data_IF_764832992154
#
_entry.id   IF_764832992154
#
_cell.length_a   1.000
_cell.length_b   1.000
_cell.length_c   1.000
_cell.angle_alpha   90.00
_cell.angle_beta   90.00
_cell.angle_gamma   90.00
#
_symmetry.space_group_name_H-M   'P 1'
#
loop_
_entity.id
_entity.type
_entity.pdbx_description
1 polymer ?
#
# COMPACT_ATOMS: atom_id res chain seq x y z
N UNK A 1 -6.33 6.84 30.99
CA UNK A 1 -6.19 6.65 31.80
C UNK A 1 -7.56 7.33 32.79
N UNK A 2 -7.85 6.73 33.70
CA UNK A 2 -9.16 6.82 34.34
C UNK A 2 -8.95 7.01 35.72
N UNK A 3 -8.83 7.81 36.70
CA UNK A 3 -8.48 8.17 38.25
C UNK A 3 -9.95 7.83 38.67
N UNK A 4 -9.96 7.15 39.83
CA UNK A 4 -11.26 7.06 40.65
C UNK A 4 -11.42 8.46 41.48
N UNK A 5 -12.77 8.81 41.71
CA UNK A 5 -12.88 9.80 42.62
C UNK A 5 -12.15 10.23 43.86
N UNK A 6 -11.20 11.36 43.93
CA UNK A 6 -10.31 11.45 45.10
C UNK A 6 -9.92 13.01 44.91
N UNK A 7 -9.26 13.49 46.38
CA UNK A 7 -9.09 14.68 46.26
C UNK A 7 -8.08 14.92 45.31
N UNK A 8 -8.00 16.46 44.95
CA UNK A 8 -6.96 16.88 43.74
C UNK A 8 -5.67 16.75 44.01
N UNK A 9 -4.92 16.75 44.94
CA UNK A 9 -3.25 16.51 45.53
C UNK A 9 -3.45 14.85 45.28
N UNK A 10 -4.09 14.17 45.74
CA UNK A 10 -4.10 12.35 45.73
C UNK A 10 -4.00 12.04 44.15
N UNK A 11 -4.67 12.86 43.41
CA UNK A 11 -4.73 12.67 41.82
C UNK A 11 -3.42 13.49 41.02
N UNK A 12 -3.16 14.37 41.77
CA UNK A 12 -1.54 14.78 40.95
C UNK A 12 -0.50 13.43 41.50
N UNK A 13 -0.49 13.33 42.18
CA UNK A 13 0.18 12.29 42.82
C UNK A 13 0.16 11.20 41.93
N UNK A 14 -1.03 10.19 41.86
CA UNK A 14 -1.31 9.08 41.01
C UNK A 14 -0.79 9.58 39.65
N UNK A 15 -1.48 10.73 38.78
CA UNK A 15 -0.80 10.83 37.89
C UNK A 15 0.42 11.12 37.61
N UNK A 16 1.30 11.72 38.43
CA UNK A 16 3.08 11.65 38.09
C UNK A 16 3.48 10.43 38.69
N UNK A 17 2.91 9.66 39.37
CA UNK A 17 3.38 8.13 39.79
C UNK A 17 3.30 7.25 38.44
N UNK A 18 1.89 7.40 37.68
CA UNK A 18 1.85 6.62 36.57
C UNK A 18 2.42 6.90 35.05
N UNK A 19 2.82 8.51 35.44
CA UNK A 19 3.62 8.82 34.07
C UNK A 19 4.72 8.70 34.30
N UNK A 20 5.67 8.26 35.34
CA UNK A 20 6.81 8.01 35.60
C UNK A 20 7.10 6.54 35.30
N UNK A 21 6.20 5.64 35.95
CA UNK A 21 6.25 4.32 35.54
C UNK A 21 6.13 4.76 33.99
N UNK A 22 5.22 5.10 33.06
CA UNK A 22 5.26 4.67 31.63
C UNK A 22 6.78 5.12 31.06
N UNK A 23 7.35 5.92 31.31
CA UNK A 23 8.15 7.05 30.94
C UNK A 23 9.77 6.08 31.35
N UNK A 24 9.61 5.47 32.33
CA UNK A 24 10.56 4.26 33.20
C UNK A 24 10.82 3.19 31.92
N UNK A 25 9.27 2.76 31.76
CA UNK A 25 8.92 1.31 31.04
C UNK A 25 9.82 1.81 29.77
N UNK A 26 9.42 3.20 28.98
CA UNK A 26 9.74 3.46 28.14
C UNK A 26 11.66 3.32 27.90
N UNK A 27 11.84 4.37 28.72
CA UNK A 27 13.67 4.65 28.79
C UNK A 27 14.54 2.59 28.54
N UNK A 28 13.87 2.00 29.54
CA UNK A 28 13.97 0.19 29.58
C UNK A 28 13.98 -0.16 28.47
N UNK A 29 12.49 0.13 27.41
CA UNK A 29 12.43 -0.54 26.73
C UNK A 29 13.03 -0.37 24.99
N UNK A 30 13.26 1.26 24.82
CA UNK A 30 14.37 1.74 24.15
C UNK A 30 15.27 0.53 23.43
N UNK A 31 16.20 0.22 24.51
CA UNK A 31 17.72 -0.65 23.95
C UNK A 31 16.24 -1.77 22.89
N UNK A 32 15.53 -2.43 23.31
CA UNK A 32 15.18 -3.64 22.72
C UNK A 32 14.80 -3.15 21.25
N UNK A 33 13.88 -1.74 21.40
CA UNK A 33 13.04 -1.04 20.23
C UNK A 33 13.86 -1.03 19.36
N UNK A 34 15.05 -0.24 19.40
CA UNK A 34 15.69 0.43 18.40
C UNK A 34 16.47 -0.51 17.80
N UNK A 35 16.64 -1.37 18.57
CA UNK A 35 17.39 -3.01 18.13
C UNK A 35 16.82 -3.82 16.85
N UNK A 36 15.71 -3.80 17.40
CA UNK A 36 14.26 -4.08 16.23
C UNK A 36 13.93 -3.43 15.04
N UNK A 37 13.92 -2.32 15.31
CA UNK A 37 13.75 -1.00 14.61
C UNK A 37 15.02 -1.08 13.36
N UNK A 38 16.00 -1.05 14.19
CA UNK A 38 17.23 -0.65 13.27
C UNK A 38 17.48 -2.04 12.46
N UNK A 39 17.08 -3.50 12.88
CA UNK A 39 17.04 -4.50 11.98
C UNK A 39 16.09 -4.62 11.15
N UNK A 40 14.99 -4.18 11.19
CA UNK A 40 14.02 -4.29 10.22
C UNK A 40 14.49 -2.98 8.94
N UNK A 41 14.90 -2.02 9.21
CA UNK A 41 15.56 -0.92 8.31
C UNK A 41 16.38 -0.95 7.74
N UNK A 42 17.20 -2.04 7.85
CA UNK A 42 18.52 -2.60 6.88
C UNK A 42 18.00 -3.70 6.22
N UNK A 43 17.19 -4.63 6.55
CA UNK A 43 16.22 -5.55 5.56
C UNK A 43 15.54 -4.65 4.38
N UNK A 44 15.00 -3.66 4.77
CA UNK A 44 13.91 -2.63 3.87
C UNK A 44 14.79 -2.03 3.03
N UNK A 45 15.85 -1.49 3.08
CA UNK A 45 17.10 -0.73 3.09
C UNK A 45 17.61 -1.92 1.99
N UNK A 46 18.21 -3.18 2.06
CA UNK A 46 18.71 -3.81 1.23
C UNK A 46 17.27 -4.46 -0.06
N UNK A 47 16.44 -4.50 0.51
CA UNK A 47 15.07 -5.04 -0.53
C UNK A 47 14.62 -3.67 -1.52
N UNK A 48 14.66 -2.68 -0.97
CA UNK A 48 14.14 -1.63 -1.84
C UNK A 48 15.34 -0.69 -2.71
N UNK A 49 16.31 -1.42 -2.14
CA UNK A 49 17.74 -0.92 -2.63
C UNK A 49 17.69 -1.62 -4.37
N UNK A 50 17.86 -2.93 -3.94
CA UNK A 50 17.59 -4.05 -4.71
C UNK A 50 16.69 -3.93 -5.96
N UNK A 51 15.04 -3.52 -5.01
CA UNK A 51 14.34 -3.11 -6.21
C UNK A 51 14.53 -2.46 -7.27
N UNK A 52 14.98 -1.03 -6.79
CA UNK A 52 15.71 -0.25 -7.79
C UNK A 52 16.66 -0.53 -8.35
N UNK A 53 17.63 -0.87 -8.23
CA UNK A 53 18.48 -1.75 -9.22
C UNK A 53 18.00 -2.48 -10.41
N UNK A 54 17.05 -3.39 -9.99
CA UNK A 54 16.22 -4.01 -11.17
C UNK A 54 15.57 -3.38 -12.16
N UNK A 55 14.67 -2.24 -11.13
CA UNK A 55 13.82 -1.97 -11.96
C UNK A 55 14.64 -0.62 -13.14
N UNK A 56 16.01 -0.34 -12.46
CA UNK A 56 16.85 0.98 -13.38
C UNK A 56 17.71 -0.11 -14.60
N UNK A 57 17.96 -1.67 -14.21
CA UNK A 57 18.44 -2.49 -15.15
C UNK A 57 17.35 -2.67 -16.49
N UNK A 58 16.14 -2.30 -15.91
CA UNK A 58 14.70 -2.82 -17.08
C UNK A 58 14.61 -1.96 -18.19
N UNK A 59 15.10 -0.21 -17.47
CA UNK A 59 14.97 0.65 -18.28
C UNK A 59 15.88 1.22 -19.29
N UNK A 60 15.67 2.04 -20.41
CA UNK A 60 16.49 2.72 -21.17
C UNK A 60 17.70 3.29 -20.94
N UNK A 61 18.42 3.33 -20.69
CA UNK A 61 20.06 3.86 -20.19
C UNK A 61 20.00 5.67 -20.32
N UNK A 62 19.58 5.84 -21.62
CA UNK A 62 19.38 7.50 -21.87
C UNK A 62 18.23 8.24 -21.65
N UNK A 63 17.01 7.46 -21.32
CA UNK A 63 16.23 8.44 -20.50
C UNK A 63 15.62 7.74 -18.98
N UNK A 64 16.59 7.46 -18.36
CA UNK A 64 17.23 6.81 -16.73
C UNK A 64 17.68 8.15 -16.48
N UNK A 65 19.27 8.29 -17.59
CA UNK A 65 20.13 9.85 -16.91
C UNK A 65 19.11 11.05 -17.27
N UNK A 66 17.90 10.97 -18.12
CA UNK A 66 17.43 12.38 -18.11
C UNK A 66 16.42 12.75 -16.85
N UNK A 67 15.99 11.36 -16.28
CA UNK A 67 14.66 11.16 -15.34
C UNK A 67 15.90 11.98 -14.17
N UNK A 68 17.00 11.32 -14.10
CA UNK A 68 17.87 11.43 -12.57
C UNK A 68 18.05 13.05 -12.99
N UNK A 69 18.81 13.42 -13.82
CA UNK A 69 18.79 14.83 -14.30
C UNK A 69 17.44 15.88 -13.62
N UNK A 70 16.64 15.32 -14.29
CA UNK A 70 15.18 15.89 -14.09
C UNK A 70 14.72 15.56 -12.38
N UNK A 71 14.60 15.24 -11.72
CA UNK A 71 14.38 14.48 -9.75
C UNK A 71 15.59 15.25 -9.51
N UNK A 72 16.89 15.57 -9.69
CA UNK A 72 17.83 16.13 -9.06
C UNK A 72 17.90 17.80 -9.03
N UNK A 73 17.42 18.01 -10.19
CA UNK A 73 17.28 19.16 -10.89
C UNK A 73 16.08 20.12 -9.88
N UNK A 74 14.57 18.82 -9.52
CA UNK A 74 13.98 19.27 -8.72
C UNK A 74 14.17 19.38 -7.35
N UNK A 75 14.94 18.43 -6.87
CA UNK A 75 15.18 18.22 -5.25
C UNK A 75 16.03 19.46 -5.06
N UNK A 76 16.89 20.28 -5.97
CA UNK A 76 17.52 21.16 -5.50
C UNK A 76 16.73 22.76 -5.56
N UNK A 77 15.49 22.73 -6.73
CA UNK A 77 14.58 23.67 -6.58
C UNK A 77 13.19 23.19 -6.81
N UNK A 78 12.37 23.46 -5.90
CA UNK A 78 10.91 23.08 -5.67
C UNK A 78 10.07 23.70 -7.04
N UNK A 79 10.51 24.84 -7.45
CA UNK A 79 9.91 25.39 -8.17
C UNK A 79 9.91 24.93 -9.99
N UNK A 80 10.73 24.10 -10.05
CA UNK A 80 10.99 23.30 -11.50
C UNK A 80 9.62 22.81 -11.44
N UNK A 81 9.36 21.94 -12.71
CA UNK A 81 8.29 20.77 -13.56
C UNK A 81 8.66 19.48 -11.91
N UNK A 82 7.48 19.89 -11.24
CA UNK A 82 7.25 18.08 -10.25
C UNK A 82 7.61 16.77 -11.06
N UNK A 83 8.54 15.96 -10.62
CA UNK A 83 8.50 14.60 -11.28
C UNK A 83 7.46 13.61 -11.08
N UNK A 84 7.25 13.85 -9.90
CA UNK A 84 5.88 12.85 -9.71
C UNK A 84 4.52 13.22 -9.84
N UNK A 85 4.05 14.00 -11.17
CA UNK A 85 3.34 14.32 -11.36
C UNK A 85 3.18 13.60 -12.85
N UNK A 86 2.06 12.67 -13.31
CA UNK A 86 1.57 12.63 -14.28
C UNK A 86 1.37 13.36 -15.92
N UNK A 87 2.41 13.55 -16.44
CA UNK A 87 1.80 14.69 -17.75
C UNK A 87 1.19 14.21 -18.46
N UNK A 88 1.07 12.39 -18.94
CA UNK A 88 0.38 12.26 -19.53
C UNK A 88 -1.01 11.43 -19.17
N UNK A 89 -1.85 11.92 -17.78
CA UNK A 89 -3.03 12.07 -17.47
C UNK A 89 -3.65 13.51 -18.67
N UNK A 90 -2.91 14.31 -19.08
CA UNK A 90 -3.14 14.80 -20.24
C UNK A 90 -3.72 14.72 -21.44
N UNK A 91 -3.14 13.61 -22.25
CA UNK A 91 -3.63 13.12 -23.36
C UNK A 91 -4.67 11.93 -23.69
N UNK A 92 -4.68 11.46 -22.79
CA UNK A 92 -5.64 10.33 -23.18
C UNK A 92 -6.70 9.95 -21.22
N UNK A 93 -7.33 10.87 -21.44
CA UNK A 93 -8.68 10.87 -19.84
C UNK A 93 -9.08 9.40 -20.36
N UNK A 94 -9.98 8.76 -19.18
CA UNK A 94 -11.17 7.90 -19.24
C UNK A 94 -12.82 9.18 -20.03
N UNK A 95 -12.39 10.53 -19.78
CA UNK A 95 -13.16 11.94 -20.46
C UNK A 95 -12.62 12.03 -21.56
N UNK A 96 -11.64 11.93 -22.25
CA UNK A 96 -11.25 11.34 -23.32
C UNK A 96 -11.99 10.30 -23.82
N UNK A 97 -12.15 9.25 -23.55
CA UNK A 97 -12.15 8.39 -24.57
C UNK A 97 -13.74 8.04 -24.57
N UNK A 98 -14.38 8.71 -23.25
CA UNK A 98 -15.84 9.03 -23.19
C UNK A 98 -16.28 10.09 -23.93
N UNK A 99 -15.09 11.37 -24.26
CA UNK A 99 -15.71 11.92 -25.63
C UNK A 99 -15.60 11.70 -26.77
N UNK A 100 -14.70 10.67 -27.37
CA UNK A 100 -14.78 10.42 -28.65
C UNK A 100 -15.73 9.38 -28.90
N UNK A 101 -16.03 8.37 -28.07
CA UNK A 101 -17.21 7.58 -27.43
C UNK A 101 -18.86 8.49 -28.30
N UNK A 102 -18.69 9.38 -27.17
CA UNK A 102 -20.00 10.71 -27.14
C UNK A 102 -20.05 10.73 -28.84
N UNK A 103 -18.76 11.56 -29.19
CA UNK A 103 -18.47 12.28 -30.04
C UNK A 103 -19.71 11.25 -31.61
N UNK A 104 -19.00 9.64 -31.32
CA UNK A 104 -18.83 8.90 -32.33
C UNK A 104 -20.74 8.51 -32.04
N UNK A 105 -20.82 8.36 -30.75
CA UNK A 105 -22.75 8.39 -30.88
C UNK A 105 -23.52 9.62 -31.69
N UNK A 106 -23.27 11.01 -31.18
CA UNK A 106 -23.91 11.78 -31.93
C UNK A 106 -23.76 11.63 -33.32
N UNK A 107 -22.44 11.38 -33.97
CA UNK A 107 -22.44 11.02 -35.91
C UNK A 107 -23.83 9.66 -35.58
N UNK A 108 -23.67 9.23 -34.80
CA UNK A 108 -25.14 7.64 -35.08
C UNK A 108 -26.73 8.21 -35.39
N UNK A 109 -26.46 9.02 -34.49
CA UNK A 109 -28.05 9.88 -33.93
C UNK A 109 -27.92 10.78 -35.09
N UNK A 110 -26.89 11.43 -35.50
CA UNK A 110 -27.23 12.28 -37.15
C UNK A 110 -27.72 11.65 -38.21
N UNK A 111 -26.98 10.08 -38.16
CA UNK A 111 -27.85 9.01 -39.56
C UNK A 111 -29.11 8.52 -39.18
N UNK A 112 -29.98 8.91 -38.04
CA UNK A 112 -30.99 8.25 -37.77
C UNK A 112 -31.38 6.76 -37.38
N UNK A 113 -29.83 6.40 -36.44
CA UNK A 113 -29.92 5.86 -35.87
C UNK A 113 -30.34 5.78 -34.20
N UNK A 114 -31.30 6.36 -33.62
CA UNK A 114 -31.86 6.76 -32.08
C UNK A 114 -31.98 5.58 -31.44
N UNK A 115 -31.09 4.90 -31.11
CA UNK A 115 -30.77 3.92 -30.26
C UNK A 115 -30.18 4.48 -29.41
N UNK A 116 -30.63 5.49 -28.32
CA UNK A 116 -29.89 6.04 -27.20
C UNK A 116 -29.67 4.98 -26.23
N UNK A 117 -28.52 4.45 -25.92
CA UNK A 117 -27.72 3.49 -25.09
C UNK A 117 -27.81 4.34 -23.69
N UNK A 118 -28.11 3.86 -22.95
CA UNK A 118 -27.89 4.41 -21.38
C UNK A 118 -26.04 4.26 -21.42
N UNK A 119 -25.09 4.78 -21.54
CA UNK A 119 -23.99 4.35 -21.69
C UNK A 119 -23.35 4.16 -20.57
N UNK A 120 -23.98 3.92 -18.99
CA UNK A 120 -23.67 3.59 -18.00
C UNK A 120 -24.31 2.27 -17.92
N UNK A 121 -25.15 1.76 -18.68
CA UNK A 121 -25.70 0.58 -18.00
C UNK A 121 -24.60 -0.91 -17.95
N UNK A 122 -23.94 -0.47 -18.78
CA UNK A 122 -22.73 -1.78 -19.28
C UNK A 122 -21.35 -1.40 -17.94
N UNK A 123 -20.76 -0.06 -17.77
CA UNK A 123 -20.05 0.30 -17.11
C UNK A 123 -20.06 -0.04 -15.45
N UNK A 124 -21.81 0.54 -15.16
CA UNK A 124 -22.66 -0.14 -13.98
C UNK A 124 -22.71 -1.41 -13.94
N UNK A 125 -22.26 -2.28 -14.34
CA UNK A 125 -22.72 -3.47 -14.65
C UNK A 125 -21.12 -4.19 -14.34
N UNK A 126 -20.65 -4.24 -14.73
CA UNK A 126 -18.88 -4.47 -14.25
C UNK A 126 -18.57 -3.93 -13.53
N UNK A 127 -19.10 -2.45 -13.03
CA UNK A 127 -18.71 -2.07 -11.15
C UNK A 127 -19.17 -2.89 -10.22
N UNK A 128 -20.81 -3.60 -10.75
CA UNK A 128 -21.06 -4.53 -9.61
C UNK A 128 -20.52 -5.61 -9.46
N UNK A 129 -20.44 -6.28 -11.11
CA UNK A 129 -19.03 -7.73 -10.81
C UNK A 129 -17.62 -7.86 -10.33
N UNK A 130 -17.71 -6.35 -10.25
CA UNK A 130 -16.28 -6.12 -9.16
C UNK A 130 -16.20 -6.01 -8.09
N UNK A 131 -17.28 -5.26 -7.43
CA UNK A 131 -17.62 -5.38 -6.08
C UNK A 131 -18.38 -6.31 -5.57
N UNK A 132 -18.64 -7.42 -6.66
CA UNK A 132 -19.41 -8.52 -6.15
C UNK A 132 -17.65 -9.25 -5.76
N UNK A 133 -16.75 -9.81 -6.35
CA UNK A 133 -15.15 -9.89 -6.04
C UNK A 133 -14.81 -9.66 -4.96
N UNK A 134 -14.74 -8.21 -4.53
CA UNK A 134 -14.06 -7.19 -3.89
C UNK A 134 -14.68 -8.08 -2.24
N UNK A 135 -16.47 -8.20 -2.61
CA UNK A 135 -16.89 -9.03 -1.08
C UNK A 135 -16.69 -10.45 -0.61
N UNK A 136 -17.11 -11.13 -2.08
CA UNK A 136 -16.46 -12.04 -1.62
C UNK A 136 -15.26 -12.36 -1.40
N UNK A 137 -14.06 -11.99 -1.35
CA UNK A 137 -12.99 -11.77 -0.73
C UNK A 137 -13.08 -11.02 0.42
N UNK A 138 -13.64 -10.03 0.94
CA UNK A 138 -13.69 -9.43 2.17
C UNK A 138 -14.39 -10.58 3.23
N UNK A 139 -14.81 -11.49 2.42
CA UNK A 139 -16.17 -12.61 3.74
C UNK A 139 -14.88 -13.82 3.48
N UNK A 140 -14.07 -13.93 2.79
CA UNK A 140 -12.89 -14.63 3.18
C UNK A 140 -12.32 -14.78 4.07
N UNK A 141 -11.77 -13.50 3.90
CA UNK A 141 -10.69 -12.46 4.92
C UNK A 141 -11.30 -12.75 6.30
N UNK A 142 -12.46 -12.11 6.55
CA UNK A 142 -13.10 -11.61 7.71
C UNK A 142 -13.01 -12.87 8.37
N UNK A 143 -13.21 -14.27 7.93
CA UNK A 143 -12.78 -15.50 8.74
C UNK A 143 -13.78 -16.08 9.80
N UNK A 144 -13.84 -16.90 10.49
CA UNK A 144 -14.48 -16.95 12.32
C UNK A 144 -14.52 -16.52 13.06
N UNK A 145 -13.12 -15.81 13.39
CA UNK A 145 -12.99 -14.90 14.04
C UNK A 145 -12.89 -13.19 14.16
N UNK A 146 -13.75 -13.10 13.36
CA UNK A 146 -13.93 -11.55 13.21
C UNK A 146 -14.55 -10.92 14.31
N UNK A 147 -14.20 -9.76 15.09
CA UNK A 147 -15.26 -8.95 15.63
C UNK A 147 -16.46 -8.74 15.14
N UNK A 148 -17.45 -8.05 15.85
CA UNK A 148 -19.02 -7.83 15.65
C UNK A 148 -18.86 -6.83 14.88
N UNK A 149 -18.18 -5.89 15.02
CA UNK A 149 -17.69 -4.52 14.53
C UNK A 149 -17.27 -4.90 12.82
N UNK A 150 -16.48 -5.84 12.47
CA UNK A 150 -15.86 -6.59 11.23
C UNK A 150 -17.30 -7.20 10.99
N UNK A 151 -18.10 -7.43 11.27
CA UNK A 151 -19.12 -8.65 11.09
C UNK A 151 -20.48 -7.54 10.28
N UNK A 152 -20.84 -6.37 11.12
CA UNK A 152 -21.38 -5.13 11.24
C UNK A 152 -21.18 -4.96 9.95
N UNK A 153 -20.03 -4.01 9.54
CA UNK A 153 -19.62 -3.39 8.50
C UNK A 153 -19.40 -4.05 7.17
N UNK A 154 -19.21 -5.56 7.08
CA UNK A 154 -19.47 -6.67 6.00
C UNK A 154 -20.85 -6.51 5.90
N UNK A 155 -21.59 -6.57 6.85
CA UNK A 155 -22.97 -6.83 6.47
C UNK A 155 -24.16 -5.46 6.04
N UNK A 156 -23.39 -4.67 5.96
CA UNK A 156 -23.64 -2.75 5.12
C UNK A 156 -23.03 -3.16 3.97
N UNK A 157 -21.78 -3.72 3.55
CA UNK A 157 -21.44 -3.39 2.49
C UNK A 157 -22.48 -4.98 1.51
N UNK A 158 -22.38 -5.56 2.20
CA UNK A 158 -23.81 -6.63 1.58
C UNK A 158 -25.14 -5.56 1.14
N UNK A 159 -25.79 -5.71 2.37
CA UNK A 159 -27.18 -4.79 2.01
C UNK A 159 -26.97 -3.56 0.95
N UNK A 160 -26.05 -2.73 0.98
CA UNK A 160 -25.72 -1.97 -0.30
C UNK A 160 -25.56 -2.02 -1.42
N UNK A 161 -24.79 -3.08 -1.83
CA UNK A 161 -24.54 -4.34 -3.52
C UNK A 161 -25.94 -4.78 -3.66
N UNK A 162 -26.28 -4.92 -2.48
CA UNK A 162 -28.22 -5.77 -3.03
C UNK A 162 -29.26 -4.50 -3.95
N UNK A 163 -29.07 -3.82 -2.99
CA UNK A 163 -30.17 -2.56 -3.41
C UNK A 163 -29.47 -2.18 -4.62
N UNK A 164 -27.99 -1.55 -5.01
CA UNK A 164 -27.50 -1.35 -6.64
C UNK A 164 -27.90 -2.15 -7.00
N UNK A 165 -27.59 -3.72 -7.04
CA UNK A 165 -27.87 -4.66 -7.96
C UNK A 165 -29.60 -4.82 -8.68
N UNK A 166 -30.36 -4.76 -7.12
CA UNK A 166 -31.81 -4.74 -7.51
C UNK A 166 -32.12 -3.16 -8.47
N UNK A 167 -31.62 -2.40 -8.21
CA UNK A 167 -31.98 -0.68 -8.88
C UNK A 167 -31.39 -1.22 -10.32
N UNK A 168 -30.29 -1.77 -10.82
CA UNK A 168 -29.59 -2.02 -12.06
C UNK A 168 -30.51 -2.65 -12.40
N UNK A 169 -30.77 -4.11 -11.91
CA UNK A 169 -31.63 -5.40 -12.78
C UNK A 169 -32.77 -4.29 -13.13
N UNK A 170 -33.53 -3.60 -13.03
CA UNK A 170 -34.85 -3.10 -13.16
C UNK A 170 -34.23 -2.32 -14.79
N UNK A 171 -33.18 -1.45 -14.24
CA UNK A 171 -32.89 -0.83 -15.71
C UNK A 171 -32.45 -1.78 -16.92
N UNK A 172 -31.73 -2.74 -16.32
CA UNK A 172 -30.78 -3.95 -17.59
C UNK A 172 -32.46 -4.10 -18.04
N UNK A 173 -33.55 -4.48 -17.24
CA UNK A 173 -34.92 -4.82 -18.28
C UNK A 173 -35.11 -4.27 -19.56
N UNK A 174 -35.36 -2.91 -19.29
CA UNK A 174 -35.35 -2.09 -20.12
C UNK A 174 -34.50 -2.12 -21.78
N UNK A 175 -33.09 -2.72 -21.77
CA UNK A 175 -32.43 -3.18 -22.63
C UNK A 175 -32.39 -4.40 -23.12
N UNK A 176 -32.63 -5.66 -21.95
CA UNK A 176 -32.20 -6.93 -22.03
C UNK A 176 -33.44 -7.26 -21.65
N UNK A 177 -34.84 -7.12 -22.43
CA UNK A 177 -36.05 -7.86 -21.83
C UNK A 177 -36.40 -9.23 -22.11
N UNK A 178 -35.13 -10.11 -22.44
CA UNK A 178 -34.43 -11.37 -22.30
C UNK A 178 -34.33 -11.81 -21.07
N UNK A 179 -33.41 -11.00 -20.13
CA UNK A 179 -32.83 -11.44 -18.44
C UNK A 179 -34.38 -11.73 -17.79
N UNK A 180 -35.49 -11.00 -18.22
CA UNK A 180 -36.48 -11.31 -17.04
C UNK A 180 -36.92 -12.41 -17.05
N UNK A 181 -36.65 -13.76 -18.21
CA UNK A 181 -36.94 -14.88 -18.50
C UNK A 181 -36.19 -16.22 -17.75
N UNK A 182 -34.85 -15.53 -16.98
CA UNK A 182 -33.78 -16.04 -16.58
C UNK A 182 -33.79 -15.67 -15.09
N UNK A 183 -34.31 -14.38 -14.58
CA UNK A 183 -34.54 -14.05 -12.99
C UNK A 183 -36.10 -14.55 -12.23
N UNK A 184 -35.78 -15.64 -11.87
CA UNK A 184 -36.47 -15.85 -11.10
C UNK A 184 -37.03 -15.61 -9.62
N UNK A 185 -38.26 -14.64 -9.47
CA UNK A 185 -38.57 -14.22 -8.09
C UNK A 185 -37.80 -14.98 -6.87
N UNK A 186 -37.80 -16.07 -7.05
CA UNK A 186 -37.39 -17.45 -5.82
C UNK A 186 -36.15 -17.29 -6.21
N UNK A 187 -35.09 -16.67 -7.37
CA UNK A 187 -33.73 -17.24 -6.92
C UNK A 187 -32.93 -15.89 -6.56
N UNK A 188 -34.27 -14.80 -6.49
CA UNK A 188 -33.54 -13.50 -5.64
C UNK A 188 -33.75 -13.47 -3.98
N UNK A 189 -34.64 -14.12 -3.72
CA UNK A 189 -35.16 -14.48 -2.06
C UNK A 189 -33.72 -15.60 -1.72
N UNK A 190 -33.83 -16.58 -2.30
CA UNK A 190 -32.68 -17.66 -1.87
C UNK A 190 -31.59 -17.87 -1.94
N UNK A 191 -30.72 -17.26 -2.90
CA UNK A 191 -29.42 -17.15 -3.28
C UNK A 191 -28.77 -16.20 -1.70
N UNK A 192 -28.23 -16.96 -0.40
CA UNK A 192 -27.76 -16.82 0.70
C UNK A 192 -26.55 -15.61 0.50
N UNK A 193 -25.99 -15.41 -0.33
CA UNK A 193 -24.57 -14.56 -0.84
C UNK A 193 -25.09 -13.68 -1.84
N UNK A 194 -25.15 -12.57 -1.83
CA UNK A 194 -24.83 -11.14 -2.47
C UNK A 194 -23.70 -11.47 -4.11
N UNK A 195 -22.81 -12.04 -3.23
CA UNK A 195 -21.90 -11.98 -4.34
C UNK A 195 -21.84 -13.05 -5.36
N UNK A 196 -23.27 -14.20 -5.40
CA UNK A 196 -23.20 -15.00 -6.59
C UNK A 196 -23.74 -14.57 -7.47
N UNK A 197 -25.15 -13.34 -7.03
CA UNK A 197 -26.15 -13.08 -8.07
C UNK A 197 -25.63 -12.82 -9.57
N UNK A 198 -25.89 -13.86 -10.28
CA UNK A 198 -25.93 -13.54 -11.46
C UNK A 198 -26.27 -12.14 -12.49
N UNK A 199 -25.17 -11.71 -13.15
CA UNK A 199 -25.89 -10.00 -12.94
C UNK A 199 -26.11 -10.31 -14.99
N UNK A 200 -25.84 -11.52 -15.37
CA UNK A 200 -26.65 -11.34 -16.57
C UNK A 200 -26.05 -10.53 -17.99
N UNK A 201 -24.43 -9.90 -17.64
CA UNK A 201 -24.19 -9.46 -18.68
C UNK A 201 -24.22 -10.03 -20.18
N UNK A 202 -24.05 -9.05 -21.32
CA UNK A 202 -24.52 -9.39 -22.63
C UNK A 202 -23.91 -10.62 -22.83
N UNK A 203 -22.61 -10.98 -22.36
CA UNK A 203 -21.42 -11.87 -22.45
C UNK A 203 -21.57 -13.24 -22.18
N UNK A 204 -22.49 -12.59 -20.45
CA UNK A 204 -23.16 -14.00 -20.30
C UNK A 204 -24.37 -14.36 -20.03
N UNK A 205 -24.71 -13.70 -21.44
CA UNK A 205 -25.85 -14.69 -21.53
C UNK A 205 -26.50 -16.14 -22.58
N UNK A 206 -27.23 -16.75 -22.42
CA UNK A 206 -27.41 -18.01 -22.70
C UNK A 206 -27.72 -17.30 -24.49
N UNK A 207 -27.23 -18.74 -25.19
CA UNK A 207 -27.16 -18.07 -26.70
C UNK A 207 -28.73 -18.04 -27.07
N UNK A 208 -30.01 -18.48 -26.92
CA UNK A 208 -31.04 -18.60 -26.55
C UNK A 208 -32.10 -17.02 -26.33
N UNK A 209 -31.06 -16.59 -25.41
CA UNK A 209 -31.93 -14.90 -25.18
C UNK A 209 -31.17 -14.25 -26.09
N UNK A 210 -32.12 -13.70 -27.22
CA UNK A 210 -32.25 -12.48 -27.93
C UNK A 210 -31.36 -11.40 -26.78
N UNK A 211 -30.01 -10.65 -27.37
CA UNK A 211 -29.38 -9.57 -27.02
C UNK A 211 -28.94 -8.72 -28.24
N UNK A 212 -28.82 -7.25 -27.95
CA UNK A 212 -28.36 -6.81 -29.30
C UNK A 212 -26.67 -6.77 -29.08
N UNK A 213 -26.65 -7.08 -30.50
CA UNK A 213 -25.32 -7.49 -30.81
C UNK A 213 -24.15 -6.50 -30.73
N UNK A 214 -24.91 -5.49 -30.98
CA UNK A 214 -23.81 -3.89 -30.09
C UNK A 214 -23.41 -3.76 -28.57
N UNK A 215 -24.03 -4.27 -27.88
CA UNK A 215 -24.19 -4.42 -26.48
C UNK A 215 -23.44 -5.59 -26.47
N UNK A 216 -23.61 -7.11 -27.04
CA UNK A 216 -22.84 -7.89 -27.28
C UNK A 216 -21.09 -7.58 -27.74
N UNK A 217 -21.34 -6.74 -28.29
CA UNK A 217 -19.68 -6.51 -28.98
C UNK A 217 -18.91 -5.45 -27.97
N UNK A 218 -19.69 -4.44 -27.56
CA UNK A 218 -19.19 -3.94 -26.58
C UNK A 218 -18.54 -4.71 -25.39
N UNK A 219 -19.68 -5.33 -24.64
CA UNK A 219 -19.35 -5.81 -23.28
C UNK A 219 -17.75 -6.96 -23.75
N UNK A 220 -17.81 -7.27 -24.99
CA UNK A 220 -16.79 -8.73 -25.22
C UNK A 220 -15.75 -7.76 -25.00
N UNK A 221 -15.84 -6.60 -25.95
CA UNK A 221 -14.59 -5.49 -25.83
C UNK A 221 -13.80 -4.82 -24.55
N UNK A 222 -14.60 -4.99 -23.91
CA UNK A 222 -14.67 -4.66 -22.10
C UNK A 222 -14.15 -5.54 -21.56
N UNK A 223 -15.35 -6.83 -21.28
CA UNK A 223 -14.56 -7.90 -20.62
C UNK A 223 -13.19 -8.72 -21.39
N UNK A 224 -12.66 -8.25 -22.28
CA UNK A 224 -11.43 -8.38 -22.81
C UNK A 224 -10.73 -7.50 -22.58
N UNK A 225 -10.62 -7.07 -20.75
CA UNK A 225 -9.61 -6.69 -20.73
C UNK A 225 -8.26 -6.94 -20.48
N UNK A 226 -7.32 -6.08 -20.53
CA UNK A 226 -5.92 -6.71 -21.00
C UNK A 226 -5.32 -7.68 -20.10
N UNK A 227 -5.94 -7.95 -18.76
CA UNK A 227 -5.62 -8.58 -18.01
C UNK A 227 -5.73 -10.30 -18.96
N UNK A 228 -7.36 -10.41 -19.42
CA UNK A 228 -7.57 -11.92 -19.90
C UNK A 228 -6.42 -11.88 -21.22
N UNK A 229 -6.25 -10.98 -21.84
CA UNK A 229 -5.36 -11.39 -22.64
C UNK A 229 -3.85 -11.46 -22.23
N UNK A 230 -3.51 -11.06 -21.65
CA UNK A 230 -2.32 -11.29 -20.99
C UNK A 230 -2.74 -13.06 -20.58
N UNK A 231 -3.54 -13.24 -19.50
CA UNK A 231 -3.54 -14.71 -19.58
C UNK A 231 -4.02 -15.82 -20.50
N UNK A 232 -4.72 -15.65 -21.25
CA UNK A 232 -4.74 -16.25 -22.56
C UNK A 232 -3.27 -16.71 -23.35
N UNK A 233 -3.00 -15.28 -23.21
CA UNK A 233 -1.24 -14.74 -24.31
C UNK A 233 -0.27 -15.94 -23.40
N UNK A 234 -0.46 -15.88 -21.86
CA UNK A 234 0.60 -16.13 -21.75
C UNK A 234 0.37 -17.69 -21.44
N UNK A 235 -1.36 -18.26 -21.08
CA UNK A 235 -1.11 -19.50 -21.73
C UNK A 235 -0.71 -20.26 -22.47
N UNK A 236 -0.59 -19.64 -24.00
CA UNK A 236 -0.75 -19.64 -25.27
C UNK A 236 1.12 -19.91 -25.25
N UNK A 237 1.81 -19.44 -24.72
CA UNK A 237 3.20 -19.31 -25.28
C UNK A 237 3.79 -20.28 -23.35
N UNK A 238 3.18 -21.13 -22.48
CA UNK A 238 3.45 -22.07 -21.62
C UNK A 238 3.39 -23.72 -22.59
N UNK A 239 2.00 -23.39 -24.05
CA UNK A 239 2.07 -24.78 -24.77
C UNK A 239 2.59 -24.44 -25.63
N UNK A 240 3.43 -23.38 -26.59
CA UNK A 240 4.53 -23.31 -27.23
C UNK A 240 5.95 -23.61 -26.76
N UNK A 241 6.16 -23.33 -25.44
CA UNK A 241 7.29 -23.26 -25.12
C UNK A 241 7.66 -24.87 -25.02
N UNK A 242 6.73 -25.61 -24.38
CA UNK A 242 6.92 -27.23 -23.92
C UNK A 242 6.73 -27.79 -25.50
N UNK A 243 6.15 -27.27 -26.15
CA UNK A 243 6.27 -28.01 -27.80
C UNK A 243 7.60 -27.85 -28.83
N UNK A 244 7.76 -26.62 -28.39
CA UNK A 244 8.95 -25.96 -28.72
C UNK A 244 10.47 -26.79 -28.63
N UNK A 245 10.36 -27.22 -27.42
CA UNK A 245 11.64 -27.24 -26.45
C UNK A 245 12.48 -25.95 -25.83
N UNK A 246 11.61 -24.59 -26.35
CA UNK A 246 12.30 -23.43 -25.41
C UNK A 246 11.46 -22.83 -24.42
N UNK A 247 12.41 -23.89 -23.16
CA UNK A 247 12.09 -23.85 -22.19
C UNK A 247 13.10 -22.56 -21.81
N UNK A 248 12.98 -21.20 -22.22
CA UNK A 248 13.84 -20.35 -22.17
C UNK A 248 13.37 -19.92 -21.16
N UNK A 249 13.96 -18.60 -20.43
CA UNK A 249 14.12 -18.19 -19.11
C UNK A 249 12.85 -16.86 -18.95
N UNK A 250 11.88 -16.97 -19.92
CA UNK A 250 11.00 -16.00 -20.20
C UNK A 250 10.37 -15.86 -18.87
N UNK A 251 10.01 -16.97 -18.17
CA UNK A 251 8.97 -16.71 -17.22
C UNK A 251 9.06 -16.16 -16.35
N UNK A 252 10.79 -16.08 -16.21
CA UNK A 252 11.25 -15.26 -15.28
C UNK A 252 11.09 -13.70 -15.38
N UNK A 253 10.72 -13.18 -16.43
CA UNK A 253 9.88 -12.27 -16.71
C UNK A 253 8.77 -12.15 -16.87
N UNK A 254 8.06 -12.70 -17.77
CA UNK A 254 6.28 -13.10 -17.32
C UNK A 254 5.95 -14.01 -16.43
N UNK A 255 6.18 -13.46 -15.38
CA UNK A 255 5.58 -14.43 -14.11
C UNK A 255 3.81 -14.37 -14.16
N UNK A 256 2.67 -15.16 -13.52
CA UNK A 256 1.61 -15.20 -13.36
C UNK A 256 0.98 -13.66 -12.34
N UNK A 257 -0.04 -13.36 -13.45
CA UNK A 257 -0.21 -12.36 -12.50
C UNK A 257 -1.40 -12.59 -11.57
N UNK A 258 -1.01 -12.06 -10.36
CA UNK A 258 -1.95 -11.55 -9.36
C UNK A 258 -2.70 -10.42 -9.09
N UNK A 259 -3.61 -10.53 -9.33
CA UNK A 259 -4.31 -8.80 -9.83
C UNK A 259 -4.39 -8.53 -8.33
N UNK A 260 -4.05 -9.11 -6.65
CA UNK A 260 -4.49 -8.48 -5.70
C UNK A 260 -2.81 -8.43 -5.18
N UNK A 261 -1.75 -8.14 -6.10
CA UNK A 261 -0.31 -7.49 -5.57
C UNK A 261 0.46 -7.01 -7.01
N UNK A 262 0.11 -7.27 -7.78
CA UNK A 262 0.26 -7.22 -9.01
C UNK A 262 -0.02 -5.57 -9.88
N UNK A 263 -1.23 -6.38 -9.64
CA UNK A 263 -2.48 -4.82 -10.90
C UNK A 263 -3.06 -3.69 -9.51
N UNK A 264 -2.41 -3.33 -9.07
CA UNK A 264 -3.25 -2.71 -7.86
C UNK A 264 -2.95 -1.30 -7.71
N UNK A 265 -3.91 -0.08 -7.97
CA UNK A 265 -3.36 1.09 -7.71
C UNK A 265 -2.95 1.51 -6.14
N UNK A 266 -1.89 1.84 -6.08
CA UNK A 266 -0.65 2.39 -4.79
C UNK A 266 -1.91 3.14 -3.82
N UNK A 267 -2.95 2.99 -3.77
CA UNK A 267 -3.42 3.33 -2.79
C UNK A 267 -4.86 2.66 -2.19
N UNK A 268 -3.64 1.50 -2.23
CA UNK A 268 -4.38 0.21 -1.88
C UNK A 268 -3.85 -0.04 -0.02
N UNK A 269 -5.08 0.35 0.60
CA UNK A 269 -4.77 0.34 2.42
C UNK A 269 -5.01 -1.37 3.10
N UNK A 270 -4.02 -2.22 2.48
CA UNK A 270 -3.64 -3.30 3.26
C UNK A 270 -3.40 -3.43 3.92
N UNK A 271 -3.16 -2.25 4.95
CA UNK A 271 -2.05 -2.13 6.50
C UNK A 271 -0.81 -1.87 6.09
N UNK A 272 -0.23 -2.08 5.03
CA UNK A 272 0.91 -1.71 4.60
C UNK A 272 1.30 -0.07 4.63
N UNK A 273 1.85 0.36 5.11
CA UNK A 273 2.33 1.72 5.18
C UNK A 273 2.70 1.53 3.54
N UNK A 274 2.77 2.75 2.95
CA UNK A 274 3.42 3.03 1.32
C UNK A 274 4.72 3.12 1.38
N UNK A 275 5.45 3.44 2.59
CA UNK A 275 6.82 3.49 2.51
C UNK A 275 7.56 1.32 2.58
N UNK A 276 6.21 0.49 2.83
CA UNK A 276 6.42 -0.74 2.74
C UNK A 276 6.05 -1.34 1.36
N UNK A 277 5.63 -1.11 0.52
CA UNK A 277 5.42 -1.52 -0.76
C UNK A 277 6.18 -1.56 -1.71
N UNK A 278 6.99 -3.07 -2.00
CA UNK A 278 7.99 -3.27 -3.35
C UNK A 278 7.49 -2.95 -5.03
N UNK A 279 8.53 -2.61 -5.85
CA UNK A 279 7.64 -2.26 -7.20
C UNK A 279 7.09 -3.57 -7.68
N UNK A 280 6.09 -3.93 -7.84
CA UNK A 280 5.56 -5.10 -8.61
C UNK A 280 6.44 -5.49 -9.96
N UNK A 281 6.29 -6.39 -10.43
CA UNK A 281 7.17 -7.28 -11.39
C UNK A 281 7.15 -6.82 -12.53
N UNK A 282 5.59 -6.32 -12.76
CA UNK A 282 5.10 -5.77 -14.00
C UNK A 282 6.07 -4.84 -14.83
N UNK A 283 6.44 -3.99 -13.69
CA UNK A 283 7.58 -2.89 -13.79
C UNK A 283 8.91 -3.08 -14.16
N UNK A 284 9.16 -4.19 -13.55
CA UNK A 284 10.45 -5.09 -13.78
C UNK A 284 11.03 -5.71 -15.35
N UNK A 285 10.09 -5.69 -16.16
CA UNK A 285 10.33 -6.66 -16.97
C UNK A 285 10.83 -5.92 -18.44
N UNK A 286 11.97 -6.05 -18.73
CA UNK A 286 12.35 -5.43 -19.86
C UNK A 286 12.03 -6.10 -21.08
N UNK A 287 11.27 -5.14 -21.98
CA UNK A 287 11.47 -5.42 -23.60
C UNK A 287 10.18 -4.35 -24.03
N UNK A 288 9.97 -3.17 -23.40
CA UNK A 288 9.23 -2.22 -23.99
C UNK A 288 9.67 -1.03 -24.57
N UNK A 289 10.63 -1.26 -25.92
CA UNK A 289 10.47 0.06 -26.57
C UNK A 289 9.14 0.46 -27.25
N UNK A 290 8.12 0.90 -26.30
CA UNK A 290 6.78 1.21 -27.16
C UNK A 290 7.41 3.29 -26.61
N UNK A 291 7.08 3.26 -27.75
CA UNK A 291 6.89 4.87 -27.95
C UNK A 291 5.78 5.48 -27.27
N UNK A 292 4.64 4.88 -26.70
CA UNK A 292 3.66 5.29 -26.18
C UNK A 292 4.33 6.20 -25.16
N UNK A 293 3.76 7.25 -25.29
CA UNK A 293 3.85 8.80 -24.12
C UNK A 293 3.26 8.04 -23.26
N UNK A 294 2.18 7.61 -22.86
CA UNK A 294 1.11 7.33 -21.09
C UNK A 294 2.34 5.92 -20.74
N UNK A 295 2.87 5.10 -21.39
CA UNK A 295 3.71 4.38 -20.21
C UNK A 295 4.82 4.75 -19.77
N UNK A 296 5.52 5.37 -20.80
CA UNK A 296 7.02 6.16 -20.42
C UNK A 296 6.89 6.92 -19.08
N UNK A 297 5.70 7.64 -18.99
CA UNK A 297 5.49 8.78 -18.14
C UNK A 297 4.88 8.08 -16.84
N UNK A 298 4.06 7.40 -16.67
CA UNK A 298 4.04 6.25 -15.83
C UNK A 298 5.27 5.44 -15.08
N UNK A 299 6.07 4.80 -15.81
CA UNK A 299 7.43 4.62 -15.33
C UNK A 299 8.24 5.66 -14.85
N UNK A 300 8.58 6.61 -15.35
CA UNK A 300 9.08 7.57 -14.85
C UNK A 300 8.59 8.07 -13.27
N UNK A 301 7.54 8.06 -13.08
CA UNK A 301 6.38 8.44 -12.25
C UNK A 301 7.01 7.18 -11.20
N UNK A 302 6.44 5.86 -11.25
CA UNK A 302 7.19 4.83 -10.45
C UNK A 302 8.55 4.91 -10.40
N UNK A 303 9.76 5.09 -11.10
CA UNK A 303 10.91 4.87 -11.07
C UNK A 303 11.50 6.12 -9.97
N UNK A 304 10.67 7.17 -9.84
CA UNK A 304 10.91 8.81 -9.20
C UNK A 304 10.58 8.04 -7.40
N UNK A 305 9.05 7.60 -7.47
CA UNK A 305 8.42 6.70 -6.38
C UNK A 305 9.55 5.28 -5.57
N UNK A 306 10.44 4.92 -6.69
CA UNK A 306 11.17 3.59 -6.20
C UNK A 306 12.38 4.27 -5.60
N UNK A 307 12.91 5.29 -6.13
CA UNK A 307 14.39 5.91 -5.95
C UNK A 307 13.93 6.59 -4.31
N UNK A 308 12.50 7.32 -3.84
CA UNK A 308 12.17 8.21 -2.78
C UNK A 308 11.96 6.79 -1.76
N UNK A 309 11.63 5.73 -2.18
CA UNK A 309 11.53 4.80 -1.07
C UNK A 309 12.85 3.84 -1.04
N UNK A 310 13.55 3.78 -1.95
CA UNK A 310 15.01 3.50 -1.44
C UNK A 310 15.90 4.42 -0.59
N UNK A 311 16.04 5.27 -0.84
CA UNK A 311 16.36 6.58 -0.43
C UNK A 311 16.11 6.97 1.32
N UNK A 312 14.40 6.65 1.23
CA UNK A 312 14.05 7.28 2.86
C UNK A 312 14.32 6.39 3.79
N UNK A 313 14.25 4.84 3.10
CA UNK A 313 14.87 3.64 4.36
C UNK A 313 16.40 4.00 4.71
N UNK A 314 17.36 4.15 3.75
CA UNK A 314 18.91 5.30 3.75
C UNK A 314 18.71 5.34 4.97
N UNK A 315 17.67 6.52 5.08
CA UNK A 315 18.08 8.08 5.93
C UNK A 315 17.15 7.26 7.19
N UNK A 316 15.97 6.12 6.81
CA UNK A 316 15.61 5.94 8.59
C UNK A 316 16.75 5.26 9.37
N UNK A 317 17.20 4.19 8.52
CA UNK A 317 18.88 3.91 9.07
C UNK A 317 19.44 4.38 9.61
N UNK A 318 19.98 5.84 9.02
CA UNK A 318 20.69 6.63 9.94
C UNK A 318 20.60 7.30 10.51
N UNK A 319 18.84 7.90 10.86
CA UNK A 319 18.42 8.39 11.96
C UNK A 319 17.83 7.48 12.67
N UNK A 320 17.71 6.18 12.37
CA UNK A 320 17.67 5.02 14.08
C UNK A 320 19.35 5.32 14.28
N UNK A 321 20.11 5.24 13.83
CA UNK A 321 21.69 4.93 14.22
C UNK A 321 21.96 6.14 15.34
N UNK A 322 21.19 7.23 14.85
CA UNK A 322 21.81 8.56 15.65
C UNK A 322 21.02 8.83 16.44
N UNK A 323 19.20 8.01 16.25
CA UNK A 323 19.13 8.28 17.68
C UNK A 323 19.06 6.99 19.11
N UNK A 324 19.72 5.80 18.36
CA UNK A 324 20.45 5.07 19.23
C UNK A 324 21.85 5.97 19.77
N UNK A 325 22.62 6.43 19.24
CA UNK A 325 23.43 7.42 19.86
C UNK A 325 23.28 8.34 20.56
N UNK A 326 21.91 9.28 20.57
CA UNK A 326 21.21 10.42 21.37
C UNK A 326 20.59 9.53 22.84
N UNK A 327 20.59 8.38 22.54
CA UNK A 327 19.85 7.19 23.92
C UNK A 327 20.79 7.16 25.17
N UNK A 328 22.01 6.89 24.47
CA UNK A 328 22.96 6.57 25.19
C UNK A 328 23.76 7.82 25.33
N UNK A 329 23.75 8.77 25.14
CA UNK A 329 24.46 10.45 25.03
C UNK A 329 23.43 11.14 26.59
N UNK A 330 21.71 10.98 26.41
CA UNK A 330 21.24 10.75 26.83
C UNK A 330 21.04 10.32 28.38
N UNK A 331 21.44 9.04 28.44
CA UNK A 331 21.47 7.94 29.79
C UNK A 331 22.89 8.41 30.64
N UNK A 332 23.94 9.14 29.49
CA UNK A 332 24.91 9.43 30.26
C UNK A 332 24.95 10.60 31.27
N UNK A 333 24.24 11.62 30.25
CA UNK A 333 24.12 13.10 30.85
C UNK A 333 23.07 12.96 32.05
N UNK A 334 22.01 12.07 32.17
CA UNK A 334 20.98 12.13 33.01
C UNK A 334 21.80 11.04 34.56
N UNK A 335 22.47 10.20 34.30
CA UNK A 335 23.57 9.45 34.75
C UNK A 335 24.33 10.54 35.88
N UNK A 336 25.17 11.37 35.11
CA UNK A 336 25.59 12.88 35.55
C UNK A 336 24.80 13.97 36.76
N UNK A 337 23.87 13.69 35.67
CA UNK A 337 23.02 15.08 36.32
C UNK A 337 22.51 14.53 38.13
N UNK A 338 22.12 12.90 38.09
CA UNK A 338 21.68 12.36 39.70
C UNK A 338 23.00 12.35 40.07
N UNK A 339 24.10 12.50 39.90
CA UNK A 339 25.72 12.40 40.68
C UNK A 339 25.53 13.72 41.27
N UNK A 340 25.09 15.23 40.01
CA UNK A 340 25.18 16.79 40.97
C UNK A 340 23.74 16.92 41.90
N UNK A 341 22.79 16.07 41.77
CA UNK A 341 21.83 15.93 42.40
C UNK A 341 22.25 15.65 43.65
N UNK A 342 22.93 14.69 44.02
CA UNK A 342 23.17 14.17 45.18
C UNK A 342 24.54 14.59 45.90
N UNK A 343 25.16 15.26 45.22
CA UNK A 343 25.97 16.47 45.76
C UNK A 343 25.34 17.55 46.13
N UNK A 344 24.39 18.41 45.66
CA UNK A 344 23.42 19.31 45.87
C UNK A 344 22.46 19.61 47.11
N UNK A 345 22.27 18.42 47.16
CA UNK A 345 21.05 17.74 48.33
C UNK A 345 21.45 18.65 49.91
N UNK A 346 21.17 19.70 50.63
CA UNK A 346 21.11 19.87 51.72
C UNK A 346 19.78 19.33 52.14
N UNK A 347 20.19 18.80 53.52
CA UNK A 347 19.27 18.06 54.62
C UNK A 347 19.69 18.65 55.85
N UNK A 348 18.65 19.00 56.66
CA UNK A 348 19.56 19.02 58.39
C UNK A 348 19.98 17.60 58.98
N UNK A 349 19.63 16.55 58.46
CA UNK A 349 19.50 15.50 59.63
C UNK A 349 21.04 14.91 58.50
N UNK A 350 22.18 14.60 59.48
CA UNK A 350 23.30 13.38 58.41
C UNK A 350 22.59 11.99 57.99
N UNK A 351 22.26 11.40 58.18
CA UNK A 351 21.11 10.37 57.78
C UNK A 351 20.54 10.06 56.72
N UNK A 352 19.76 11.53 56.41
CA UNK A 352 18.73 12.33 55.07
C UNK A 352 19.93 12.43 54.36
N UNK A 353 20.84 13.24 54.69
CA UNK A 353 21.83 13.73 53.49
C UNK A 353 22.65 12.12 53.17
N UNK A 354 23.15 11.43 53.78
CA UNK A 354 23.58 10.23 53.44
C UNK A 354 22.66 9.04 52.70
N UNK A 355 21.36 9.09 52.99
CA UNK A 355 20.27 8.81 51.99
C UNK A 355 20.27 9.02 50.81
N UNK A 356 19.98 10.47 50.63
CA UNK A 356 19.66 10.90 49.24
C UNK A 356 21.00 10.90 48.66
N UNK A 357 22.20 11.09 49.19
CA UNK A 357 23.24 10.74 48.11
C UNK A 357 23.43 9.19 47.45
N UNK A 358 23.41 8.38 48.87
CA UNK A 358 22.99 6.63 48.15
C UNK A 358 22.13 6.51 47.37
N UNK A 359 21.05 7.35 47.23
CA UNK A 359 19.94 7.19 46.29
C UNK A 359 20.02 7.48 44.99
N UNK A 360 20.78 8.86 45.19
CA UNK A 360 21.17 9.62 43.37
C UNK A 360 22.08 8.68 42.93
N UNK A 361 23.46 8.11 43.48
CA UNK A 361 24.27 7.26 43.07
C UNK A 361 23.79 6.18 42.65
N UNK A 362 23.25 5.13 43.26
CA UNK A 362 22.10 4.12 43.09
C UNK A 362 21.31 4.72 41.52
N UNK A 363 20.61 5.62 41.46
CA UNK A 363 20.28 5.86 40.13
C UNK A 363 21.60 6.37 38.89
N UNK A 364 22.07 7.13 39.43
CA UNK A 364 23.43 6.77 38.11
C UNK A 364 23.89 5.97 38.14
N UNK A 365 24.01 4.92 38.75
CA UNK A 365 24.81 3.62 38.30
C UNK A 365 23.69 2.96 37.58
N UNK A 366 22.37 2.74 37.87
CA UNK A 366 21.40 2.29 37.04
C UNK A 366 21.30 2.48 35.73
N UNK A 367 21.47 3.98 35.67
CA UNK A 367 21.40 4.35 34.01
C UNK A 367 23.09 4.39 33.31
N UNK A 368 23.72 4.23 33.90
CA UNK A 368 25.09 4.05 33.42
C UNK A 368 25.00 2.71 32.72
N UNK A 369 24.74 1.22 33.81
CA UNK A 369 24.37 0.36 33.33
C UNK A 369 23.54 0.05 32.48
N UNK A 370 22.56 0.88 32.00
CA UNK A 370 21.72 0.84 31.10
C UNK A 370 22.42 1.02 29.44
N UNK A 371 23.29 2.19 29.78
CA UNK A 371 23.87 2.53 28.74
C UNK A 371 25.04 1.54 28.22
N UNK A 372 25.52 0.47 28.69
CA UNK A 372 26.47 -0.41 28.86
C UNK A 372 25.81 -1.51 28.26
N UNK A 373 24.77 -1.92 28.92
CA UNK A 373 24.15 -2.86 28.76
C UNK A 373 23.35 -2.89 26.84
N UNK A 374 22.83 -1.15 26.97
CA UNK A 374 22.23 -0.99 25.58
C UNK A 374 23.08 -0.85 24.61
N UNK A 375 24.53 -0.52 24.56
CA UNK A 375 25.67 -0.71 23.83
C UNK A 375 26.19 -1.75 23.38
N UNK A 376 26.48 -2.65 24.31
CA UNK A 376 26.88 -4.05 24.33
C UNK A 376 25.38 -5.18 23.02
N UNK A 377 23.85 -3.99 23.20
CA UNK A 377 23.03 -4.87 23.27
C UNK A 377 23.09 -4.85 21.57
N UNK A 378 23.27 -3.71 20.93
CA UNK A 378 23.57 -3.02 19.39
C UNK A 378 24.89 -3.26 19.02
N UNK A 379 26.37 -3.48 19.36
CA UNK A 379 27.66 -3.65 18.89
C UNK A 379 27.32 -5.21 18.21
N UNK A 380 26.46 -6.24 18.88
CA UNK A 380 26.13 -7.37 18.36
C UNK A 380 25.75 -7.63 16.69
N UNK A 381 25.52 -6.16 15.94
CA UNK A 381 24.75 -6.05 14.82
C UNK A 381 26.35 -5.39 14.40
N UNK A 382 26.81 -5.97 13.53
CA UNK A 382 28.03 -5.58 12.65
C UNK A 382 28.21 -4.56 11.89
N UNK A 383 26.93 -4.03 11.35
CA UNK A 383 26.78 -2.92 10.68
C UNK A 383 26.48 -1.31 11.88
N UNK A 384 26.43 -1.70 13.42
CA UNK A 384 26.21 -0.85 13.76
C UNK A 384 27.87 0.16 14.18
N UNK A 385 29.05 -0.72 13.59
CA UNK A 385 30.02 -0.33 13.66
C UNK A 385 31.04 0.52 12.78
N UNK A 386 30.35 0.04 11.65
CA UNK A 386 30.52 0.77 10.04
C UNK A 386 29.39 1.56 9.43
N UNK A 387 29.61 2.71 9.27
CA UNK A 387 28.54 3.96 8.63
C UNK A 387 28.66 2.39 7.48
N UNK A 388 27.14 2.75 6.98
CA UNK A 388 26.53 2.53 5.53
C UNK A 388 27.16 2.81 4.68
N UNK A 389 27.98 2.96 4.07
CA UNK A 389 28.72 3.51 2.99
C UNK A 389 27.87 2.94 1.68
N UNK A 390 27.12 2.91 1.69
CA UNK A 390 25.98 2.63 0.26
C UNK A 390 25.71 3.41 -0.73
N UNK A 391 27.18 4.11 -0.98
CA UNK A 391 26.99 5.41 -2.26
C UNK A 391 26.13 5.22 -3.39
N UNK A 392 25.12 5.44 -3.15
CA UNK A 392 24.09 5.44 -4.59
C UNK A 392 24.30 7.06 -5.25
N UNK A 393 25.57 7.49 -5.07
CA UNK A 393 25.85 8.41 -5.78
C UNK A 393 26.90 8.14 -6.81
N UNK A 394 26.56 7.40 -7.86
CA UNK A 394 27.30 7.23 -8.92
C UNK A 394 26.30 7.03 -10.13
#
# INVERSE_FOLDING_TARGET
MSTHEMGPGSRHDTLDDHFNDWNWKKICAMGLIFRRKYKFALIEVQEHVNDLIDFEASLATDELAKWRKDIEAWEKDCSRPNPFEDRAMTTMTQAAVHLALSMAEATEIERGNNLSLHNDILPSGLELEDQQRCLEFDAKVVGQHATDIQKGKLLQRVNALRRRIDTWGRVQLLYMPGVSRLRSPDDIANEAKVHNINLFLPSSLPHRVPCDDRLLEHDIKTHLSEDIKYFTSRGALLNLASRLGKNDNWERSLKPLDKQKDAVPLKHDDGRTVGQQSVSWIWKTSGSNSNELGLQDSLRVEWCKARARAHRWEEEVELLHEEMRRVIAFLDWHARWWDMQGSQCTFNSLHAREGALAYAQCQADLRRTMAVHFKSMWAANPSWQAPLAVDLHS
#
